data_IF_315088956535
#
_entry.id   IF_315088956535
#
_cell.length_a   1.000
_cell.length_b   1.000
_cell.length_c   1.000
_cell.angle_alpha   90.00
_cell.angle_beta   90.00
_cell.angle_gamma   90.00
#
_symmetry.space_group_name_H-M   'P 1'
#
loop_
_entity.id
_entity.type
_entity.pdbx_description
1 polymer ?
#
# COMPACT_ATOMS: atom_id res chain seq x y z
N UNK A 1 -4.67 -1.48 4.99
CA UNK A 1 -5.06 -3.06 4.99
C UNK A 1 -4.15 -3.80 4.15
N UNK A 2 -3.67 -4.80 4.87
CA UNK A 2 -2.54 -6.06 4.51
C UNK A 2 -3.40 -7.38 3.59
N UNK A 3 -2.72 -7.86 2.59
CA UNK A 3 -3.57 -9.07 2.39
C UNK A 3 -4.73 -8.98 1.40
N UNK A 4 -5.58 -7.94 1.45
CA UNK A 4 -6.88 -7.82 0.58
C UNK A 4 -7.27 -8.92 -0.82
N UNK A 5 -8.28 -9.25 -1.06
CA UNK A 5 -8.17 -10.56 -1.53
C UNK A 5 -8.33 -9.79 -3.28
N UNK A 6 -8.17 -8.50 -3.77
CA UNK A 6 -8.69 -7.86 -4.61
C UNK A 6 -7.49 -6.69 -4.51
N UNK A 7 -6.10 -7.16 -3.89
CA UNK A 7 -5.33 -6.04 -3.79
C UNK A 7 -4.43 -5.54 -5.12
N UNK A 8 -4.00 -4.06 -4.15
CA UNK A 8 -2.82 -3.71 -5.64
C UNK A 8 -1.77 -3.98 -4.30
N UNK A 9 -0.37 -3.73 -5.11
CA UNK A 9 0.76 -3.20 -4.25
C UNK A 9 1.15 -2.13 -4.16
N UNK A 10 0.37 -1.13 -3.26
CA UNK A 10 0.57 0.03 -3.06
C UNK A 10 2.31 0.30 -1.78
N UNK A 11 2.68 1.42 -2.68
CA UNK A 11 3.89 1.77 -1.60
C UNK A 11 3.24 3.14 -1.72
N UNK A 12 3.63 4.32 -0.33
CA UNK A 12 3.07 5.26 -0.11
C UNK A 12 4.05 6.36 -0.71
N UNK A 13 3.19 7.26 -1.33
CA UNK A 13 3.72 7.72 -2.62
C UNK A 13 4.58 9.34 -1.56
N UNK A 14 5.92 8.87 -0.88
CA UNK A 14 7.28 9.77 -0.65
C UNK A 14 7.93 10.84 -1.49
N UNK A 15 7.71 10.46 -3.12
CA UNK A 15 8.24 11.41 -4.04
C UNK A 15 7.29 12.24 -4.09
N UNK A 16 6.13 12.61 -3.93
CA UNK A 16 5.00 13.60 -4.26
C UNK A 16 5.08 14.56 -2.95
N UNK A 17 5.75 14.30 -1.74
CA UNK A 17 5.50 14.74 -0.52
C UNK A 17 5.99 15.84 -0.90
N UNK A 18 5.37 17.39 -0.49
CA UNK A 18 6.46 18.43 -0.70
C UNK A 18 6.67 19.28 0.28
N UNK A 19 6.56 18.53 1.51
CA UNK A 19 6.99 19.47 2.83
C UNK A 19 8.83 19.48 3.36
N UNK A 20 9.06 20.63 2.94
CA UNK A 20 10.49 20.57 2.74
C UNK A 20 11.32 19.44 4.21
N UNK A 21 10.98 19.89 5.19
CA UNK A 21 10.93 19.16 6.73
C UNK A 21 11.61 17.89 6.48
N UNK A 22 10.36 16.85 5.40
CA UNK A 22 10.41 15.53 5.70
C UNK A 22 10.44 14.87 4.10
N UNK A 23 10.30 15.70 2.98
CA UNK A 23 10.16 15.09 1.85
C UNK A 23 11.08 14.13 0.85
N UNK A 24 12.42 14.58 1.44
CA UNK A 24 13.41 14.01 0.98
C UNK A 24 13.94 13.01 1.83
N UNK A 25 13.34 12.93 2.90
CA UNK A 25 13.34 11.12 4.23
C UNK A 25 12.39 10.14 3.70
N UNK A 26 11.53 11.14 3.57
CA UNK A 26 10.07 10.14 2.72
C UNK A 26 10.25 9.59 1.38
N UNK A 27 10.39 10.27 0.66
CA UNK A 27 11.08 9.79 -1.09
C UNK A 27 11.73 9.07 -0.56
N UNK A 28 12.95 8.83 0.19
CA UNK A 28 13.74 7.86 0.35
C UNK A 28 13.12 6.02 0.96
N UNK A 29 12.24 6.57 2.16
CA UNK A 29 11.51 5.21 2.57
C UNK A 29 10.44 5.07 1.01
N UNK A 30 10.01 5.24 0.58
CA UNK A 30 9.22 4.68 -0.72
C UNK A 30 10.38 4.33 -1.41
N UNK A 31 11.19 4.76 -2.28
CA UNK A 31 12.30 3.67 -2.32
C UNK A 31 12.81 3.06 -2.03
N UNK A 32 13.20 2.56 -0.84
CA UNK A 32 13.51 0.74 -0.13
C UNK A 32 12.55 0.25 -0.53
N UNK A 33 10.99 0.45 0.05
CA UNK A 33 10.05 -0.83 -0.63
C UNK A 33 9.72 -0.95 -2.19
N UNK A 34 9.94 0.27 -2.85
CA UNK A 34 9.93 0.54 -4.55
C UNK A 34 11.27 -0.63 -4.84
N UNK A 35 12.35 -0.81 -4.55
CA UNK A 35 13.80 -1.47 -4.80
C UNK A 35 13.85 -2.81 -4.32
N UNK A 36 12.93 -3.26 -3.21
CA UNK A 36 12.32 -4.16 -2.40
C UNK A 36 11.69 -4.92 -3.53
N UNK A 37 10.44 -4.68 -3.64
CA UNK A 37 9.33 -5.13 -4.89
C UNK A 37 10.01 -5.34 -6.00
N UNK A 38 10.82 -4.45 -6.59
CA UNK A 38 11.62 -4.36 -7.97
C UNK A 38 12.58 -5.96 -8.14
N UNK A 39 13.50 -5.79 -6.68
CA UNK A 39 14.42 -6.84 -7.13
C UNK A 39 13.56 -8.16 -6.83
N UNK A 40 12.73 -8.61 -6.68
CA UNK A 40 11.14 -9.36 -6.86
C UNK A 40 10.97 -9.22 -8.31
N UNK A 41 10.89 -8.74 -8.76
CA UNK A 41 10.13 -8.75 -10.17
C UNK A 41 8.74 -8.84 -10.12
N UNK A 42 8.75 -7.42 -8.75
CA UNK A 42 7.25 -7.61 -8.54
C UNK A 42 6.27 -6.02 -8.37
N UNK A 43 5.81 -5.57 -9.74
CA UNK A 43 5.29 -4.18 -10.16
C UNK A 43 4.86 -2.95 -8.74
N UNK A 44 5.00 -2.34 -8.22
CA UNK A 44 4.16 -1.48 -7.28
C UNK A 44 3.60 -0.46 -7.66
N UNK A 45 2.93 0.35 -7.14
CA UNK A 45 2.03 1.60 -7.70
C UNK A 45 2.44 2.56 -6.58
N UNK A 46 2.16 4.29 -6.76
CA UNK A 46 1.94 4.59 -5.74
C UNK A 46 1.17 4.59 -5.09
N UNK A 47 0.68 5.22 -4.01
CA UNK A 47 -0.56 5.54 -2.79
C UNK A 47 -0.27 6.59 -2.00
N UNK A 48 -0.99 7.32 -2.43
CA UNK A 48 -1.39 8.86 -2.02
C UNK A 48 -1.55 8.88 -0.65
N UNK A 49 -0.60 9.69 0.16
CA UNK A 49 -1.05 10.27 1.28
C UNK A 49 -2.76 11.11 1.66
N UNK A 50 -3.49 10.42 2.03
CA UNK A 50 -4.66 11.17 2.15
C UNK A 50 -4.91 11.63 3.47
N UNK A 51 -4.27 11.37 4.95
CA UNK A 51 -4.44 11.88 6.08
C UNK A 51 -4.99 10.30 6.71
N UNK A 52 -5.66 9.47 6.11
CA UNK A 52 -6.48 8.39 6.71
C UNK A 52 -5.28 7.27 7.13
N UNK A 53 -4.66 7.70 7.72
CA UNK A 53 -3.71 6.11 8.59
C UNK A 53 -3.04 7.15 9.96
N UNK A 54 -1.80 5.99 9.91
CA UNK A 54 -1.57 6.47 11.35
C UNK A 54 -0.27 7.37 11.16
N UNK A 55 0.46 7.34 9.74
CA UNK A 55 1.44 8.19 9.42
C UNK A 55 1.48 9.71 9.54
N UNK A 56 0.00 9.92 9.47
CA UNK A 56 -0.41 11.24 9.74
C UNK A 56 -0.03 12.72 10.44
N UNK A 57 -0.65 12.02 11.94
CA UNK A 57 -0.24 12.83 13.27
C UNK A 57 1.85 12.86 12.78
N UNK A 58 2.35 11.89 12.58
CA UNK A 58 3.75 11.59 12.09
C UNK A 58 4.40 12.90 11.58
N UNK A 59 3.65 12.74 10.44
CA UNK A 59 4.08 13.84 8.78
C UNK A 59 3.75 15.37 9.43
N UNK A 60 2.78 15.21 10.36
CA UNK A 60 2.42 16.65 11.04
C UNK A 60 3.50 17.13 11.93
N UNK A 61 4.25 16.21 12.70
CA UNK A 61 4.99 16.58 13.64
C UNK A 61 6.19 16.81 13.34
N UNK A 62 6.72 16.77 11.73
CA UNK A 62 7.83 16.86 10.88
C UNK A 62 8.49 15.74 11.09
N UNK A 63 8.23 14.39 11.03
CA UNK A 63 8.69 12.83 10.92
C UNK A 63 8.43 12.77 9.90
N UNK A 64 9.41 12.27 8.96
CA UNK A 64 9.29 11.05 7.81
C UNK A 64 8.31 10.37 8.11
N UNK A 65 7.37 9.60 7.27
CA UNK A 65 6.52 8.26 6.81
C UNK A 65 6.54 7.34 5.56
N UNK A 66 6.61 6.45 5.89
CA UNK A 66 6.02 5.78 4.71
C UNK A 66 5.63 4.10 4.92
N UNK A 67 5.71 3.15 3.96
CA UNK A 67 5.14 2.26 4.41
C UNK A 67 4.25 1.17 2.77
N UNK A 68 3.21 0.39 2.88
CA UNK A 68 2.89 -0.67 2.19
C UNK A 68 1.52 -0.30 2.79
N UNK A 69 0.93 -1.06 1.57
CA UNK A 69 -0.46 -0.92 1.30
C UNK A 69 -1.52 -1.50 0.29
N UNK A 70 -1.95 -2.71 0.46
CA UNK A 70 -3.06 -3.23 -0.58
C UNK A 70 -4.56 -2.59 -0.98
N UNK A 71 -4.76 -2.05 -0.07
CA UNK A 71 -5.41 -1.03 -0.47
C UNK A 71 -6.94 -1.45 0.32
N UNK A 72 -7.86 -0.38 0.07
CA UNK A 72 -8.95 0.17 1.19
C UNK A 72 -10.35 0.10 0.61
N UNK A 73 -10.90 1.08 0.83
CA UNK A 73 -11.92 1.74 -0.14
C UNK A 73 -12.30 2.12 -1.40
N UNK A 74 -10.89 2.45 -1.84
CA UNK A 74 -10.82 2.61 -2.99
C UNK A 74 -11.16 1.79 -4.28
N UNK A 75 -11.46 2.01 -5.74
CA UNK A 75 -12.21 1.05 -6.39
C UNK A 75 -10.93 0.77 -7.71
N UNK A 76 -10.30 -0.24 -7.70
CA UNK A 76 -9.72 -0.87 -8.70
C UNK A 76 -10.07 -0.44 -9.70
N UNK A 77 -8.89 0.09 -10.49
CA UNK A 77 -8.80 0.31 -12.11
C UNK A 77 -8.75 -0.97 -13.36
N UNK A 78 -8.98 -0.52 -14.64
CA UNK A 78 -8.50 -1.76 -15.53
C UNK A 78 -7.18 -2.10 -15.54
N UNK A 79 -6.42 -0.55 -15.33
CA UNK A 79 -4.68 -0.67 -15.46
C UNK A 79 -4.55 -1.79 -13.93
N UNK A 80 -4.88 -1.29 -12.46
CA UNK A 80 -4.41 -2.23 -11.71
C UNK A 80 -4.85 -3.94 -11.81
N UNK A 81 -5.98 -3.93 -12.77
CA UNK A 81 -6.43 -5.22 -12.97
C UNK A 81 -5.37 -6.12 -13.52
N UNK A 82 -5.28 -5.82 -14.88
CA UNK A 82 -3.97 -5.68 -15.51
C UNK A 82 -2.85 -6.49 -14.62
N UNK A 83 -2.47 -5.29 -13.90
CA UNK A 83 -1.14 -5.68 -13.17
C UNK A 83 -1.40 -6.63 -12.11
N UNK A 84 -2.25 -6.95 -11.48
CA UNK A 84 -2.31 -7.55 -10.05
C UNK A 84 -3.27 -8.60 -10.25
N UNK A 85 -4.05 -8.90 -11.34
CA UNK A 85 -4.91 -8.91 -11.24
C UNK A 85 -6.26 -8.71 -10.49
N UNK A 86 -7.19 -9.65 -10.07
CA UNK A 86 -8.72 -9.62 -9.41
C UNK A 86 -9.73 -8.45 -10.40
N UNK A 87 -10.69 -7.76 -9.84
CA UNK A 87 -11.68 -7.41 -10.71
C UNK A 87 -11.62 -5.81 -10.70
N UNK A 88 -11.53 -5.49 -11.70
CA UNK A 88 -11.66 -4.04 -12.04
C UNK A 88 -13.05 -3.71 -11.53
N UNK A 89 -13.07 -2.34 -11.36
CA UNK A 89 -14.26 -1.50 -11.01
C UNK A 89 -15.25 -2.03 -9.60
N UNK A 90 -14.48 -2.93 -8.65
CA UNK A 90 -14.59 -3.35 -7.42
C UNK A 90 -13.76 -2.71 -6.51
N UNK A 91 -14.22 -2.49 -5.28
CA UNK A 91 -13.23 -2.00 -4.22
C UNK A 91 -11.73 -2.83 -3.62
N UNK A 92 -10.47 -2.12 -3.14
CA UNK A 92 -9.63 -3.13 -3.31
C UNK A 92 -9.86 -3.82 -1.86
N UNK A 93 -10.92 -3.54 -0.87
CA UNK A 93 -10.75 -4.25 -0.04
C UNK A 93 -12.00 -4.88 0.14
N UNK A 94 -13.12 -5.69 -0.69
CA UNK A 94 -14.46 -6.17 -0.53
C UNK A 94 -14.45 -6.63 1.48
N UNK A 95 -13.77 -6.65 1.99
CA UNK A 95 -13.80 -6.74 3.44
C UNK A 95 -13.93 -5.58 4.71
N UNK A 96 -13.44 -4.50 3.55
CA UNK A 96 -12.77 -3.37 4.82
C UNK A 96 -14.18 -3.15 5.92
N UNK A 97 -14.07 -3.04 6.89
CA UNK A 97 -14.92 -3.01 8.34
C UNK A 97 -15.96 -3.38 7.90
N UNK A 98 -15.99 -4.88 7.35
CA UNK A 98 -17.29 -5.55 7.51
C UNK A 98 -17.26 -6.35 8.56
N UNK A 99 -17.95 -7.48 8.96
CA UNK A 99 -18.60 -8.42 9.59
C UNK A 99 -17.53 -9.84 8.79
N UNK A 100 -16.93 -9.60 8.12
CA UNK A 100 -16.56 -10.48 6.99
C UNK A 100 -14.80 -10.23 6.83
N UNK A 101 -14.20 -8.91 7.23
CA UNK A 101 -13.31 -9.10 7.85
C UNK A 101 -12.45 -10.06 8.94
N UNK A 102 -11.95 -10.78 8.10
CA UNK A 102 -11.55 -12.45 9.04
C UNK A 102 -10.08 -12.97 8.78
N UNK A 103 -9.84 -13.92 9.10
CA UNK A 103 -8.81 -14.42 8.80
C UNK A 103 -9.03 -15.12 7.73
N UNK A 104 -10.18 -15.31 7.08
CA UNK A 104 -10.84 -16.21 5.90
C UNK A 104 -10.79 -15.44 4.90
N UNK A 105 -10.59 -13.68 5.27
CA UNK A 105 -10.71 -12.73 4.09
C UNK A 105 -9.23 -13.07 3.85
N UNK A 106 -8.15 -13.31 4.58
CA UNK A 106 -6.63 -12.98 4.04
C UNK A 106 -6.17 -13.98 3.06
N UNK A 107 -6.48 -13.84 1.45
CA UNK A 107 -6.41 -14.66 0.45
C UNK A 107 -5.80 -14.34 -0.33
N UNK A 108 -5.60 -12.85 -0.63
CA UNK A 108 -4.69 -12.53 -1.90
C UNK A 108 -3.04 -12.91 -1.93
N UNK A 109 -2.48 -12.95 -2.39
CA UNK A 109 -1.13 -12.87 -3.46
C UNK A 109 -0.37 -11.63 -1.87
N UNK A 110 -0.48 -10.70 -1.54
CA UNK A 110 -0.56 -9.76 -0.96
C UNK A 110 0.07 -11.01 1.06
N UNK A 111 -0.71 -11.90 1.17
CA UNK A 111 0.06 -12.74 2.31
C UNK A 111 1.52 -13.04 2.37
N UNK A 112 1.76 -13.39 1.28
CA UNK A 112 3.25 -14.17 0.72
C UNK A 112 4.60 -13.26 0.99
N UNK A 113 4.08 -11.88 0.91
CA UNK A 113 5.09 -10.33 0.92
C UNK A 113 5.50 -10.48 2.06
N UNK A 114 4.33 -10.48 3.17
CA UNK A 114 4.87 -9.87 4.55
C UNK A 114 5.11 -11.07 5.49
N UNK A 115 5.48 -12.19 5.10
CA UNK A 115 5.79 -13.35 5.93
C UNK A 115 7.85 -13.42 5.62
N UNK A 116 7.82 -12.95 4.45
CA UNK A 116 9.64 -12.60 3.98
C UNK A 116 10.28 -11.79 4.91
N UNK A 117 9.60 -10.65 5.97
CA UNK A 117 10.45 -10.02 6.99
C UNK A 117 10.84 -10.53 8.23
N UNK A 118 10.29 -11.49 8.22
CA UNK A 118 10.88 -12.46 9.59
C UNK A 118 12.60 -12.76 9.19
N UNK A 119 13.23 -12.21 10.51
CA UNK A 119 14.35 -12.89 10.18
C UNK A 119 14.61 -13.71 11.73
#
# INVERSE_FOLDING_TARGET
>A
MIASPNYVRGVWDGHSVTDERISKQTSVIASVFEDYFASLGLPTIPFKFNGRSDFAPFMEAGIPAGGVITGEDEIKSTEEAELFGGIAGMVLDPNYHQSTDTVQALRGPGMHFFIILQF
#
